data_IF_415420217806
#
_entry.id   IF_415420217806
#
_cell.length_a   1.000
_cell.length_b   1.000
_cell.length_c   1.000
_cell.angle_alpha   90.00
_cell.angle_beta   90.00
_cell.angle_gamma   90.00
#
_symmetry.space_group_name_H-M   'P 1'
#
loop_
_entity.id
_entity.type
_entity.pdbx_description
1 polymer ?
#
# COMPACT_ATOMS: atom_id res chain seq x y z
N UNK A 1 31.25 -46.03 -35.47
CA UNK A 1 31.90 -45.39 -35.14
C UNK A 1 31.10 -43.96 -35.36
N UNK A 2 30.96 -43.49 -34.14
CA UNK A 2 29.99 -42.16 -33.59
C UNK A 2 29.76 -40.85 -34.43
N UNK A 3 28.46 -40.92 -34.42
CA UNK A 3 28.18 -39.20 -35.06
C UNK A 3 27.38 -39.02 -33.67
N UNK A 4 27.80 -37.79 -33.30
CA UNK A 4 28.10 -37.00 -32.35
C UNK A 4 26.73 -36.16 -32.49
N UNK A 5 25.44 -36.26 -31.91
CA UNK A 5 24.47 -35.13 -31.59
C UNK A 5 25.22 -34.26 -30.96
N UNK A 6 25.40 -32.78 -31.89
CA UNK A 6 25.91 -31.82 -31.06
C UNK A 6 24.22 -30.83 -30.69
N UNK A 7 24.16 -30.95 -29.03
CA UNK A 7 23.42 -30.53 -28.32
C UNK A 7 23.61 -28.93 -28.63
N UNK A 8 23.48 -27.93 -29.10
CA UNK A 8 23.47 -26.56 -29.25
C UNK A 8 22.19 -25.66 -30.08
N UNK A 9 21.31 -25.96 -30.09
CA UNK A 9 20.34 -25.09 -30.74
C UNK A 9 19.04 -25.05 -29.43
N UNK A 10 18.91 -24.98 -28.31
CA UNK A 10 17.90 -24.68 -28.00
C UNK A 10 18.34 -24.08 -26.08
N UNK A 11 18.15 -22.60 -26.77
CA UNK A 11 18.25 -21.26 -25.74
C UNK A 11 18.25 -19.75 -26.03
N UNK A 12 17.30 -19.51 -26.86
CA UNK A 12 17.15 -18.09 -26.98
C UNK A 12 15.44 -18.14 -26.39
N UNK A 13 15.64 -18.11 -24.89
CA UNK A 13 14.59 -17.45 -24.37
C UNK A 13 14.64 -16.16 -25.08
N UNK A 14 13.18 -15.44 -25.95
CA UNK A 14 13.06 -13.85 -25.82
C UNK A 14 12.73 -13.29 -24.63
N UNK A 15 13.40 -13.00 -23.73
CA UNK A 15 13.28 -11.87 -22.68
C UNK A 15 13.19 -10.75 -23.80
N UNK A 16 11.83 -10.49 -24.03
CA UNK A 16 12.01 -8.81 -24.51
C UNK A 16 11.79 -8.29 -23.05
N UNK A 17 12.81 -7.95 -22.41
CA UNK A 17 12.92 -6.46 -21.56
C UNK A 17 11.63 -5.51 -22.33
N UNK A 18 10.10 -6.03 -21.92
CA UNK A 18 9.50 -4.58 -22.08
C UNK A 18 9.68 -3.65 -21.04
N UNK A 19 10.60 -2.53 -21.60
CA UNK A 19 10.44 -1.16 -20.77
C UNK A 19 9.06 -1.08 -20.12
N UNK A 20 9.22 -0.14 -18.85
CA UNK A 20 7.95 0.30 -18.04
C UNK A 20 8.23 1.56 -18.08
N UNK A 21 7.35 2.36 -17.46
CA UNK A 21 7.29 4.02 -16.72
C UNK A 21 7.23 3.10 -15.13
N UNK A 22 8.20 4.33 -14.49
CA UNK A 22 8.23 3.51 -12.82
C UNK A 22 7.77 4.43 -12.69
N UNK A 23 7.14 4.28 -11.24
CA UNK A 23 5.77 5.39 -10.43
C UNK A 23 5.86 5.39 -9.02
N UNK A 24 7.06 5.89 -8.39
CA UNK A 24 7.19 6.16 -7.09
C UNK A 24 6.06 7.34 -6.49
N UNK A 25 4.95 6.69 -5.14
CA UNK A 25 4.61 7.79 -4.69
C UNK A 25 4.68 7.87 -3.33
N UNK A 26 4.67 8.89 -3.22
CA UNK A 26 5.19 9.47 -1.82
C UNK A 26 3.86 10.39 -1.24
N UNK A 27 3.43 10.18 0.11
CA UNK A 27 2.67 11.04 0.39
C UNK A 27 3.80 12.07 2.06
N UNK A 28 2.84 12.99 1.89
CA UNK A 28 3.42 14.21 2.44
C UNK A 28 3.54 13.68 4.24
N UNK A 29 4.54 14.40 4.48
CA UNK A 29 5.07 14.05 6.11
C UNK A 29 3.86 14.66 6.82
N UNK A 30 4.55 14.23 8.68
CA UNK A 30 3.06 14.71 9.50
C UNK A 30 2.84 15.72 9.84
N UNK A 31 1.98 16.33 9.89
CA UNK A 31 1.61 17.59 10.11
C UNK A 31 1.18 17.69 11.51
N UNK A 32 0.99 19.61 11.93
CA UNK A 32 0.43 19.74 12.83
C UNK A 32 -1.06 18.82 13.32
N UNK A 33 -2.14 19.23 12.07
CA UNK A 33 -3.42 18.52 12.08
C UNK A 33 -3.25 17.13 12.10
N UNK A 34 -2.72 16.62 11.35
CA UNK A 34 -2.38 15.12 11.30
C UNK A 34 -2.07 14.67 13.04
N UNK A 35 -1.45 15.17 14.34
CA UNK A 35 -1.36 15.27 15.01
C UNK A 35 -2.65 15.44 16.05
N UNK A 36 -2.93 16.33 15.38
CA UNK A 36 -4.36 16.83 16.42
C UNK A 36 -5.53 15.84 16.21
N UNK A 37 -5.52 15.16 14.68
CA UNK A 37 -6.82 14.70 14.13
C UNK A 37 -7.79 15.25 13.50
N UNK A 38 -7.52 16.11 12.54
CA UNK A 38 -8.56 17.35 12.20
C UNK A 38 -8.10 16.70 10.61
N UNK A 39 -9.27 16.76 9.94
CA UNK A 39 -9.49 17.31 8.71
C UNK A 39 -8.65 18.09 8.02
N UNK A 40 -7.70 18.10 7.33
CA UNK A 40 -6.85 19.10 6.58
C UNK A 40 -7.46 19.66 5.14
N UNK A 41 -8.07 18.49 4.32
CA UNK A 41 -8.69 18.81 2.84
C UNK A 41 -7.21 19.35 2.08
N UNK A 42 -8.42 20.22 1.21
CA UNK A 42 -7.16 21.41 0.38
C UNK A 42 -6.46 22.33 1.13
N UNK A 43 -7.03 22.69 2.43
CA UNK A 43 -6.62 23.53 3.34
C UNK A 43 -5.27 23.72 3.28
N UNK A 44 -4.64 25.10 3.58
CA UNK A 44 -2.88 24.85 3.84
C UNK A 44 -2.51 25.67 5.19
N UNK A 45 -3.85 25.68 5.74
CA UNK A 45 -3.11 25.56 6.99
C UNK A 45 -2.00 25.04 7.98
N UNK A 46 -1.70 23.89 8.05
CA UNK A 46 -1.14 22.93 8.60
C UNK A 46 -0.13 23.11 7.92
N UNK A 47 1.11 22.74 8.84
CA UNK A 47 2.56 22.75 8.51
C UNK A 47 3.11 21.47 9.05
N UNK A 48 4.11 21.09 8.61
CA UNK A 48 4.72 19.92 8.81
C UNK A 48 5.52 20.04 10.36
N UNK A 49 5.21 18.79 10.79
CA UNK A 49 5.74 19.00 12.55
C UNK A 49 7.47 18.41 11.94
N UNK A 50 8.33 18.83 13.36
CA UNK A 50 9.72 18.11 13.18
C UNK A 50 9.97 17.01 12.85
N UNK A 51 9.01 16.14 13.27
CA UNK A 51 9.17 14.44 12.84
C UNK A 51 8.74 14.27 11.51
N UNK A 52 7.97 15.30 11.21
CA UNK A 52 7.45 14.95 9.70
C UNK A 52 8.47 15.61 8.67
N UNK A 53 9.49 16.78 8.84
CA UNK A 53 10.38 16.99 8.54
C UNK A 53 11.53 15.69 8.20
N UNK A 54 12.08 15.09 9.48
CA UNK A 54 12.71 14.45 9.68
C UNK A 54 12.29 12.89 8.91
N UNK A 55 11.22 12.77 9.08
CA UNK A 55 10.57 11.36 8.13
C UNK A 55 10.61 11.61 6.45
N UNK A 56 10.55 12.91 6.01
CA UNK A 56 10.65 13.29 4.99
C UNK A 56 11.90 12.72 4.38
N UNK A 57 13.17 13.18 4.92
CA UNK A 57 14.58 13.13 5.09
C UNK A 57 15.28 11.72 4.70
N UNK A 58 14.23 11.15 6.15
CA UNK A 58 14.73 9.34 5.69
C UNK A 58 14.44 8.75 4.72
N UNK A 59 13.16 9.31 4.02
CA UNK A 59 12.19 8.98 2.89
C UNK A 59 13.24 9.14 1.39
N UNK A 60 13.87 10.55 1.44
CA UNK A 60 14.72 10.57 0.85
C UNK A 60 16.09 9.66 0.59
N UNK A 61 16.62 9.90 1.69
CA UNK A 61 17.71 8.84 1.62
C UNK A 61 17.70 7.10 1.30
N UNK A 62 15.82 6.80 1.68
CA UNK A 62 15.75 5.21 1.21
C UNK A 62 15.54 5.67 -0.06
N UNK A 63 15.21 6.46 -1.06
CA UNK A 63 15.14 6.39 -2.63
C UNK A 63 16.01 6.74 -3.03
N UNK A 64 17.64 6.79 -2.39
CA UNK A 64 19.02 7.31 -3.13
C UNK A 64 19.36 6.24 -4.53
N UNK A 65 18.78 4.76 -4.28
CA UNK A 65 19.04 4.12 -5.26
C UNK A 65 18.59 4.48 -6.69
N UNK A 66 17.37 4.77 -6.81
CA UNK A 66 16.37 5.23 -7.79
C UNK A 66 17.35 6.56 -8.52
N UNK A 67 17.35 6.52 -9.81
CA UNK A 67 17.47 7.68 -10.78
C UNK A 67 16.25 8.14 -11.13
N UNK A 68 15.96 9.52 -10.85
CA UNK A 68 14.48 10.03 -11.14
C UNK A 68 14.44 11.00 -12.55
N UNK A 69 14.08 10.64 -13.45
CA UNK A 69 14.17 11.57 -14.36
C UNK A 69 13.19 12.64 -14.59
N UNK A 70 11.72 13.03 -13.54
CA UNK A 70 10.91 13.77 -13.21
C UNK A 70 10.55 13.78 -11.96
N UNK A 71 10.35 14.56 -10.88
CA UNK A 71 9.79 14.86 -9.90
C UNK A 71 8.28 15.95 -10.03
N UNK A 72 7.40 15.47 -9.60
CA UNK A 72 6.22 16.29 -9.21
C UNK A 72 5.11 16.35 -7.71
N UNK A 73 5.13 17.84 -7.64
CA UNK A 73 4.62 17.24 -6.02
C UNK A 73 3.36 18.65 -6.34
N UNK A 74 2.31 18.42 -5.66
CA UNK A 74 1.05 19.36 -5.08
C UNK A 74 1.57 20.09 -4.58
N UNK A 75 0.87 21.34 -5.27
CA UNK A 75 1.47 22.76 -4.50
C UNK A 75 1.15 23.34 -3.12
N UNK A 76 0.44 22.32 -1.95
CA UNK A 76 0.10 22.52 -1.06
C UNK A 76 1.86 23.07 -0.17
N UNK A 77 1.75 23.64 1.14
CA UNK A 77 3.26 23.99 1.54
C UNK A 77 3.94 23.06 1.85
N UNK A 78 2.71 21.47 2.90
CA UNK A 78 2.91 20.83 3.67
C UNK A 78 3.63 19.52 2.40
N UNK A 79 3.29 19.46 1.35
CA UNK A 79 3.92 18.66 0.14
C UNK A 79 5.06 19.67 0.08
N UNK A 80 5.44 20.78 -0.76
CA UNK A 80 6.62 21.44 -0.88
C UNK A 80 7.62 20.86 -0.07
N UNK A 81 7.12 21.55 1.51
CA UNK A 81 8.34 21.04 2.65
C UNK A 81 8.65 19.63 2.33
N UNK A 82 7.80 18.95 2.33
CA UNK A 82 7.91 17.50 2.17
C UNK A 82 9.16 17.41 0.70
N UNK A 83 8.73 17.46 -0.13
CA UNK A 83 9.55 17.34 -1.57
C UNK A 83 11.11 18.17 -1.51
N UNK A 84 11.07 19.02 -0.60
CA UNK A 84 12.76 19.95 -0.49
C UNK A 84 13.34 18.88 0.57
N UNK A 85 12.88 18.31 1.66
CA UNK A 85 13.32 16.96 2.39
C UNK A 85 13.84 16.05 1.23
N UNK A 86 13.24 15.62 0.75
CA UNK A 86 12.82 14.28 -0.02
C UNK A 86 14.47 14.48 -1.10
N UNK A 87 14.56 15.81 -1.97
CA UNK A 87 15.08 15.86 -2.78
C UNK A 87 16.45 16.54 -2.21
N UNK A 88 16.48 17.15 -0.86
CA UNK A 88 17.79 17.08 -0.16
C UNK A 88 18.59 15.83 -0.06
N UNK A 89 17.71 15.43 0.52
CA UNK A 89 18.76 13.80 0.80
C UNK A 89 19.09 13.03 -0.56
N UNK A 90 18.03 13.46 -1.70
CA UNK A 90 18.72 12.82 -2.94
C UNK A 90 20.21 13.32 -3.57
N UNK A 91 20.00 14.64 -3.30
CA UNK A 91 21.00 15.31 -4.03
C UNK A 91 22.39 14.83 -3.64
N UNK A 92 22.41 14.42 -2.19
CA UNK A 92 24.00 13.95 -1.54
C UNK A 92 24.24 13.07 -2.49
N UNK A 93 23.38 12.17 -2.91
CA UNK A 93 24.10 10.96 -4.01
C UNK A 93 23.89 11.27 -5.70
N UNK A 94 23.08 12.17 -6.13
CA UNK A 94 22.93 12.83 -7.09
C UNK A 94 22.84 14.05 -7.78
N UNK A 95 24.10 14.46 -8.14
CA UNK A 95 24.48 16.11 -8.56
C UNK A 95 23.30 16.60 -9.51
N UNK A 96 22.43 15.77 -10.34
CA UNK A 96 21.92 15.78 -11.66
C UNK A 96 20.28 15.55 -11.42
N UNK A 97 20.00 15.66 -10.25
CA UNK A 97 18.23 15.77 -10.00
C UNK A 97 17.35 16.46 -10.52
N UNK A 98 16.43 16.50 -10.92
CA UNK A 98 15.47 16.81 -12.21
C UNK A 98 15.16 17.70 -10.99
N UNK A 99 14.53 19.24 -11.52
CA UNK A 99 13.77 20.10 -10.78
C UNK A 99 12.27 19.40 -10.35
N UNK A 100 11.38 19.81 -9.08
CA UNK A 100 10.26 19.78 -8.55
C UNK A 100 8.94 20.53 -9.68
N UNK A 101 8.50 19.92 -10.36
CA UNK A 101 7.54 20.31 -11.20
C UNK A 101 5.96 20.15 -10.20
N UNK A 102 5.73 21.41 -10.02
CA UNK A 102 4.23 22.13 -8.88
C UNK A 102 3.31 21.46 -9.98
N UNK A 103 2.07 20.30 -9.68
CA UNK A 103 0.89 20.42 -10.17
C UNK A 103 0.11 20.23 -9.63
N UNK A 104 -1.09 21.52 -10.24
CA UNK A 104 -2.14 21.80 -8.94
C UNK A 104 -3.08 20.02 -9.34
N UNK A 105 -3.07 19.64 -10.19
CA UNK A 105 -4.18 18.07 -10.44
C UNK A 105 -3.84 17.30 -8.87
N UNK A 106 -2.58 17.27 -8.45
CA UNK A 106 -1.89 16.78 -7.44
C UNK A 106 -2.42 17.66 -6.05
N UNK A 107 -3.32 18.20 -6.11
CA UNK A 107 -4.08 19.03 -4.48
C UNK A 107 -4.97 18.12 -3.82
N UNK A 108 -4.83 18.00 -2.61
CA UNK A 108 -5.19 17.12 -1.91
C UNK A 108 -7.08 16.65 -1.85
N UNK A 109 -7.86 16.67 -1.42
CA UNK A 109 -9.85 16.54 -1.93
C UNK A 109 -10.32 17.64 -0.59
N UNK A 110 -11.13 18.08 -1.57
CA UNK A 110 -11.84 19.39 -1.17
C UNK A 110 -12.53 19.14 0.03
N UNK A 111 -12.91 19.01 1.23
CA UNK A 111 -13.33 18.76 2.28
C UNK A 111 -13.88 20.09 3.14
N UNK A 112 -14.21 21.14 2.37
CA UNK A 112 -15.19 21.83 2.18
C UNK A 112 -14.50 22.52 4.20
N UNK A 113 -16.09 22.21 4.23
CA UNK A 113 -16.90 23.00 5.84
C UNK A 113 -16.36 21.67 6.71
N UNK A 114 -15.66 20.61 6.71
CA UNK A 114 -14.97 20.02 7.23
C UNK A 114 -13.45 20.17 8.02
N UNK A 115 -12.73 21.29 6.90
CA UNK A 115 -11.31 21.61 7.14
C UNK A 115 -11.46 22.21 8.20
N UNK A 116 -9.95 22.04 8.90
CA UNK A 116 -9.81 22.45 10.39
C UNK A 116 -10.48 22.00 11.36
N UNK A 117 -11.74 21.16 11.01
CA UNK A 117 -12.40 20.47 12.09
C UNK A 117 -11.88 18.94 12.80
N UNK A 118 -11.54 18.59 13.89
CA UNK A 118 -11.79 17.38 14.23
C UNK A 118 -12.64 16.64 13.66
N UNK A 119 -12.00 15.33 14.10
CA UNK A 119 -13.05 14.24 13.25
C UNK A 119 -13.91 13.89 14.53
N UNK A 120 -13.52 13.80 15.36
CA UNK A 120 -14.74 13.92 16.57
C UNK A 120 -16.15 14.96 16.11
N UNK A 121 -15.31 16.44 16.18
CA UNK A 121 -16.22 17.33 16.11
C UNK A 121 -17.10 16.74 14.45
N UNK A 122 -16.72 16.79 13.42
CA UNK A 122 -17.32 16.34 12.29
C UNK A 122 -18.26 15.11 12.46
N UNK A 123 -18.12 14.30 13.13
CA UNK A 123 -19.16 13.21 13.67
C UNK A 123 -20.24 13.84 14.20
N UNK A 124 -20.11 14.15 15.14
CA UNK A 124 -20.86 15.01 15.76
C UNK A 124 -21.82 15.87 15.10
N UNK A 125 -21.36 17.15 14.10
CA UNK A 125 -21.90 18.07 14.05
C UNK A 125 -22.64 17.48 12.19
N UNK A 126 -22.00 16.62 12.02
CA UNK A 126 -22.72 16.22 10.25
C UNK A 126 -22.99 14.67 10.49
N UNK A 127 -23.32 14.29 11.11
CA UNK A 127 -23.51 12.79 11.39
C UNK A 127 -24.02 11.98 10.08
N UNK A 128 -24.72 12.38 9.50
CA UNK A 128 -25.36 12.12 8.40
C UNK A 128 -24.48 12.16 6.93
N UNK A 129 -23.72 13.14 6.90
CA UNK A 129 -22.46 13.06 5.81
C UNK A 129 -21.56 12.31 6.28
N UNK A 130 -21.06 12.54 7.60
CA UNK A 130 -20.12 11.59 8.17
C UNK A 130 -20.14 10.11 7.81
N UNK A 131 -21.38 9.51 8.04
CA UNK A 131 -21.79 7.87 7.30
C UNK A 131 -21.55 7.58 6.07
N UNK A 132 -22.33 9.08 5.10
CA UNK A 132 -22.49 8.86 3.60
C UNK A 132 -20.41 8.46 3.76
N UNK A 133 -19.58 9.80 3.85
CA UNK A 133 -18.60 9.74 3.45
C UNK A 133 -18.02 8.52 3.87
N UNK A 134 -18.22 7.49 4.96
CA UNK A 134 -17.51 6.08 5.10
C UNK A 134 -17.69 4.94 4.68
N UNK A 135 -19.17 5.16 4.32
CA UNK A 135 -19.76 4.00 3.52
C UNK A 135 -19.84 3.57 2.21
N UNK A 136 -20.32 5.37 1.64
CA UNK A 136 -20.21 5.40 0.20
C UNK A 136 -19.89 6.85 -0.21
N UNK A 137 -18.51 7.05 -0.13
CA UNK A 137 -17.30 7.78 -0.38
C UNK A 137 -17.95 8.57 -1.50
N UNK A 138 -18.23 7.95 -2.84
CA UNK A 138 -18.69 8.05 -4.27
C UNK A 138 -19.97 9.16 -3.98
N UNK A 139 -21.12 8.85 -3.53
CA UNK A 139 -22.18 9.53 -3.09
C UNK A 139 -21.93 10.67 -1.96
N UNK A 140 -20.68 11.33 -1.49
CA UNK A 140 -20.76 12.25 -0.28
C UNK A 140 -20.53 13.40 -1.34
N UNK A 141 -21.06 14.51 -0.52
CA UNK A 141 -21.41 15.79 -1.15
C UNK A 141 -21.52 16.56 0.08
N UNK A 142 -21.30 18.41 -0.02
CA UNK A 142 -21.73 19.07 1.04
C UNK A 142 -22.66 19.80 0.17
N UNK A 143 -23.51 19.96 -0.82
CA UNK A 143 -24.03 20.84 -1.74
C UNK A 143 -25.23 20.24 -2.51
N UNK A 144 -24.87 18.80 -2.84
CA UNK A 144 -25.67 18.15 -3.96
C UNK A 144 -24.51 18.29 -5.81
N UNK A 145 -23.76 19.63 -5.54
CA UNK A 145 -23.37 19.97 -6.76
C UNK A 145 -21.90 19.53 -7.13
N UNK A 146 -21.01 19.24 -6.05
CA UNK A 146 -20.01 18.71 -5.76
C UNK A 146 -19.72 17.55 -4.96
N UNK A 147 -18.74 16.48 -5.90
CA UNK A 147 -18.59 15.26 -5.39
C UNK A 147 -17.09 14.97 -5.56
N UNK A 148 -16.88 15.45 -3.92
CA UNK A 148 -14.90 14.79 -3.84
C UNK A 148 -14.22 14.10 -4.02
N UNK A 149 -14.92 13.06 -4.15
CA UNK A 149 -14.14 11.59 -4.07
C UNK A 149 -14.14 11.36 -5.87
N UNK A 150 -15.56 11.80 -6.58
CA UNK A 150 -15.52 12.04 -7.90
C UNK A 150 -14.45 12.52 -8.53
N UNK A 151 -14.31 13.89 -8.25
CA UNK A 151 -13.37 14.65 -8.81
C UNK A 151 -11.82 14.55 -8.62
N UNK A 152 -11.90 13.89 -7.40
CA UNK A 152 -9.88 13.54 -7.26
C UNK A 152 -10.13 12.22 -7.89
N UNK A 153 -10.65 11.47 -8.53
CA UNK A 153 -10.60 10.38 -9.09
C UNK A 153 -10.20 11.00 -10.85
N UNK A 154 -11.37 12.20 -11.57
CA UNK A 154 -10.90 12.67 -12.81
C UNK A 154 -9.71 13.32 -12.18
N UNK A 155 -9.36 14.05 -11.54
CA UNK A 155 -7.98 14.23 -11.55
C UNK A 155 -7.11 13.36 -11.50
N UNK A 156 -6.72 12.64 -10.93
CA UNK A 156 -5.74 11.33 -11.38
C UNK A 156 -5.81 11.14 -12.75
N UNK A 157 -6.86 10.60 -12.99
CA UNK A 157 -7.21 10.07 -14.77
C UNK A 157 -6.28 11.32 -15.74
N UNK A 158 -6.73 12.31 -15.46
CA UNK A 158 -6.18 13.08 -15.94
C UNK A 158 -4.85 13.69 -15.83
N UNK A 159 -4.07 13.64 -14.74
CA UNK A 159 -2.71 13.50 -14.01
C UNK A 159 -1.96 12.48 -14.78
N UNK A 160 -2.63 11.22 -15.15
CA UNK A 160 -1.86 9.77 -15.47
C UNK A 160 -1.81 10.38 -17.08
N UNK A 161 -3.02 10.72 -18.04
CA UNK A 161 -2.97 10.92 -19.39
C UNK A 161 -1.88 11.98 -19.72
N UNK A 162 -1.24 12.97 -18.92
CA UNK A 162 -0.38 13.87 -18.87
C UNK A 162 0.83 13.41 -18.88
N UNK A 163 1.72 12.85 -17.80
CA UNK A 163 2.52 12.39 -17.73
C UNK A 163 2.88 11.14 -18.28
N UNK A 164 1.99 10.12 -18.64
CA UNK A 164 2.03 8.67 -19.22
C UNK A 164 3.11 8.89 -20.41
N UNK A 165 2.18 9.19 -21.57
CA UNK A 165 2.77 9.27 -22.42
C UNK A 165 4.67 10.26 -23.30
N UNK A 166 4.94 11.01 -21.88
CA UNK A 166 5.70 12.12 -21.98
C UNK A 166 7.17 11.69 -21.34
N UNK A 167 6.37 10.56 -20.79
CA UNK A 167 7.86 9.64 -19.46
C UNK A 167 7.81 8.27 -20.11
N UNK A 168 7.72 7.70 -21.32
CA UNK A 168 7.75 6.59 -21.47
C UNK A 168 8.73 5.69 -21.40
N UNK A 169 9.04 4.78 -20.36
CA UNK A 169 10.30 3.77 -19.78
C UNK A 169 11.18 4.61 -19.08
N UNK A 170 10.82 5.60 -18.56
CA UNK A 170 11.35 6.75 -17.09
C UNK A 170 10.78 6.63 -16.00
N UNK A 171 11.50 6.99 -14.84
CA UNK A 171 11.18 6.43 -13.15
C UNK A 171 10.80 8.34 -12.72
N UNK A 172 9.59 8.01 -12.33
CA UNK A 172 8.83 9.40 -11.62
C UNK A 172 8.88 9.32 -10.40
N UNK A 173 9.41 10.25 -9.54
CA UNK A 173 8.86 10.89 -8.59
C UNK A 173 7.55 11.61 -8.26
N UNK A 174 6.47 11.18 -7.39
CA UNK A 174 5.17 11.87 -7.22
C UNK A 174 5.08 11.83 -6.05
N UNK A 175 5.35 13.48 -5.40
CA UNK A 175 4.96 13.75 -3.72
C UNK A 175 3.22 14.40 -3.64
N UNK A 176 2.52 13.60 -2.67
CA UNK A 176 1.29 14.22 -2.59
C UNK A 176 0.51 13.78 -1.31
N UNK A 177 -0.43 13.84 -1.29
CA UNK A 177 -1.79 13.62 -0.12
C UNK A 177 -2.36 12.21 -0.14
N UNK A 178 -3.08 12.16 1.51
CA UNK A 178 -3.36 10.92 1.95
C UNK A 178 -4.95 10.52 0.40
N UNK A 179 -5.44 11.33 0.41
CA UNK A 179 -6.61 11.25 -0.97
C UNK A 179 -6.04 11.20 -2.18
N UNK A 180 -5.62 12.47 -2.59
CA UNK A 180 -5.05 12.07 -4.15
C UNK A 180 -3.91 10.95 -4.46
N UNK A 181 -3.26 10.39 -3.09
CA UNK A 181 -2.57 9.22 -3.62
C UNK A 181 -3.23 7.66 -3.86
N UNK A 182 -4.61 7.95 -3.08
CA UNK A 182 -5.27 6.79 -3.16
C UNK A 182 -6.02 7.08 -4.69
N UNK A 183 -6.78 7.99 -4.80
CA UNK A 183 -7.05 8.26 -6.23
C UNK A 183 -6.08 7.82 -7.78
N UNK A 184 -4.71 8.05 -7.22
CA UNK A 184 -4.00 7.79 -8.02
C UNK A 184 -3.77 6.58 -8.26
N UNK A 185 -3.73 5.59 -7.13
CA UNK A 185 -3.26 4.36 -7.01
C UNK A 185 -4.67 3.67 -7.35
N UNK A 186 -5.97 4.06 -7.15
CA UNK A 186 -6.99 3.58 -7.62
C UNK A 186 -7.52 3.41 -8.97
N UNK A 187 -7.02 4.49 -9.45
CA UNK A 187 -7.34 4.52 -10.80
C UNK A 187 -5.93 3.96 -11.70
N UNK A 188 -4.77 3.79 -11.54
CA UNK A 188 -4.03 2.72 -12.18
C UNK A 188 -4.27 1.47 -11.68
N UNK A 189 -4.97 1.06 -10.87
CA UNK A 189 -5.27 -0.60 -10.86
C UNK A 189 -6.58 -0.70 -11.32
N UNK A 190 -7.10 -0.17 -11.91
CA UNK A 190 -8.97 0.00 -11.86
C UNK A 190 -10.28 -0.12 -10.69
N UNK A 191 -9.46 0.12 -9.59
CA UNK A 191 -10.20 0.36 -8.63
C UNK A 191 -11.41 1.84 -8.78
N UNK A 192 -12.24 1.57 -8.26
CA UNK A 192 -13.66 2.52 -8.32
C UNK A 192 -13.61 3.76 -7.20
N UNK A 193 -14.18 4.69 -7.62
CA UNK A 193 -14.44 6.18 -6.25
C UNK A 193 -15.45 5.57 -5.16
N UNK A 194 -15.94 4.47 -5.75
CA UNK A 194 -16.37 3.88 -4.19
C UNK A 194 -15.73 3.19 -3.46
N UNK A 195 -14.28 2.55 -3.85
CA UNK A 195 -13.45 1.73 -3.00
C UNK A 195 -12.52 2.91 -2.39
N UNK A 196 -12.77 4.44 -2.66
CA UNK A 196 -12.01 5.23 -1.99
C UNK A 196 -10.85 4.99 -0.86
N UNK A 197 -11.95 4.41 0.46
CA UNK A 197 -11.40 4.00 1.43
C UNK A 197 -10.52 2.54 1.54
N UNK A 198 -10.42 1.34 0.65
CA UNK A 198 -9.91 0.32 0.57
C UNK A 198 -8.44 0.31 0.88
N UNK A 199 -7.64 1.60 0.18
CA UNK A 199 -6.37 1.93 0.48
C UNK A 199 -5.87 2.62 2.01
N UNK A 200 -4.88 1.97 2.42
CA UNK A 200 -4.14 2.52 3.38
C UNK A 200 -2.74 3.37 2.85
N UNK A 201 -2.79 4.64 3.93
CA UNK A 201 -1.62 5.82 2.97
C UNK A 201 -1.36 6.22 4.22
N UNK A 202 0.27 6.03 4.46
CA UNK A 202 0.78 6.84 5.84
C UNK A 202 1.99 7.97 5.47
N UNK A 203 1.60 8.58 6.38
CA UNK A 203 2.67 10.00 5.95
C UNK A 203 3.78 8.75 6.04
N UNK A 204 4.52 9.98 4.51
CA UNK A 204 5.67 9.26 4.25
C UNK A 204 6.29 7.50 3.78
N UNK A 205 4.88 7.43 3.50
CA UNK A 205 4.48 5.71 3.27
C UNK A 205 5.15 6.10 1.79
N UNK A 206 5.63 5.45 1.26
CA UNK A 206 6.27 4.81 -0.21
C UNK A 206 5.11 4.03 -1.34
N UNK A 207 4.54 3.81 -2.06
CA UNK A 207 3.87 3.31 -3.17
C UNK A 207 4.82 3.09 -4.52
N UNK A 208 4.50 1.79 -5.39
CA UNK A 208 5.47 1.74 -6.28
C UNK A 208 4.45 0.90 -7.38
N UNK A 209 4.42 1.79 -8.30
CA UNK A 209 3.97 1.25 -9.54
C UNK A 209 4.61 1.02 -10.73
N UNK A 210 4.28 0.22 -11.51
CA UNK A 210 4.79 -0.25 -13.10
C UNK A 210 3.73 -0.24 -14.07
N UNK A 211 3.93 1.03 -14.83
CA UNK A 211 2.60 1.48 -16.32
C UNK A 211 3.95 0.43 -17.61
N UNK A 212 3.00 -0.61 -17.98
CA UNK A 212 3.98 -1.58 -19.08
C UNK A 212 4.20 0.08 -20.66
N UNK A 213 5.23 -0.50 -21.28
CA UNK A 213 5.13 0.83 -22.24
C UNK A 213 4.28 0.25 -23.31
N UNK A 214 3.26 -0.73 -23.45
CA UNK A 214 2.18 -0.93 -24.08
C UNK A 214 1.12 0.24 -24.24
N UNK A 215 1.27 1.45 -23.96
CA UNK A 215 0.39 2.17 -23.85
C UNK A 215 -1.04 1.88 -22.97
N UNK A 216 -0.42 0.90 -22.22
CA UNK A 216 -1.62 0.80 -20.71
C UNK A 216 -1.90 1.70 -19.94
N UNK A 217 -3.00 2.46 -19.96
CA UNK A 217 -3.67 3.14 -18.71
C UNK A 217 -2.98 2.37 -17.28
N UNK A 218 -3.23 0.69 -17.26
CA UNK A 218 -3.48 -0.30 -15.98
C UNK A 218 -1.88 -0.11 -15.55
N UNK A 219 -1.63 0.08 -14.50
CA UNK A 219 -0.32 -0.10 -13.54
C UNK A 219 -0.11 -1.80 -12.74
N UNK A 220 1.33 -2.33 -13.29
CA UNK A 220 0.90 -3.23 -11.96
C UNK A 220 1.59 -2.88 -10.71
N UNK A 221 0.79 -3.31 -9.76
CA UNK A 221 1.02 -2.41 -8.13
C UNK A 221 2.38 -3.67 -7.43
N UNK A 222 3.46 -2.73 -7.47
CA UNK A 222 4.50 -3.63 -7.24
C UNK A 222 4.84 -3.31 -5.41
N UNK A 223 4.38 -2.31 -4.73
CA UNK A 223 4.71 -2.17 -3.37
C UNK A 223 3.54 -0.83 -2.92
N UNK A 224 3.01 -0.93 -1.70
CA UNK A 224 1.56 0.28 -1.62
C UNK A 224 2.05 0.23 0.12
N UNK A 225 1.89 1.54 0.42
CA UNK A 225 2.35 2.01 1.69
C UNK A 225 3.59 1.70 2.91
N UNK A 226 4.50 1.49 1.83
CA UNK A 226 5.84 1.19 2.56
C UNK A 226 6.56 2.09 3.37
N UNK A 227 6.99 1.81 4.58
CA UNK A 227 7.18 2.58 5.67
C UNK A 227 8.60 1.96 6.69
N UNK A 228 9.09 0.80 6.25
CA UNK A 228 9.99 0.60 6.99
C UNK A 228 11.46 1.17 7.16
N UNK A 229 11.72 2.26 6.19
CA UNK A 229 12.70 3.11 6.18
C UNK A 229 12.25 4.29 7.30
N UNK A 230 11.35 4.12 8.04
CA UNK A 230 10.85 4.87 9.23
C UNK A 230 10.90 3.99 10.66
N UNK A 231 11.16 3.04 10.11
CA UNK A 231 11.27 1.91 11.46
C UNK A 231 9.86 0.85 11.74
N UNK A 232 8.93 1.42 10.73
CA UNK A 232 7.33 0.54 11.03
C UNK A 232 7.65 -0.18 10.12
N UNK A 233 7.64 -1.48 10.43
CA UNK A 233 7.26 -2.79 10.04
C UNK A 233 6.53 -3.36 8.70
N UNK A 234 5.22 -3.01 9.93
CA UNK A 234 3.70 -2.91 9.21
C UNK A 234 2.99 -1.37 9.11
N UNK A 235 2.08 -1.70 8.34
CA UNK A 235 1.34 -0.33 8.33
C UNK A 235 0.42 0.03 9.71
N UNK A 236 0.71 1.17 10.93
CA UNK A 236 -0.19 1.39 11.84
C UNK A 236 -1.64 1.20 11.40
N UNK A 237 -2.34 0.41 12.45
CA UNK A 237 -3.93 0.43 12.71
C UNK A 237 -4.35 2.07 12.48
N UNK A 238 -5.38 2.71 11.62
CA UNK A 238 -5.69 3.45 11.55
C UNK A 238 -7.31 3.86 12.51
N UNK A 239 -8.12 2.96 12.31
CA UNK A 239 -9.35 2.88 13.22
C UNK A 239 -9.65 1.92 14.50
N UNK A 240 -9.92 1.67 15.44
CA UNK A 240 -10.61 0.66 16.16
C UNK A 240 -9.63 -0.17 17.05
N UNK A 241 -8.26 -0.01 16.62
CA UNK A 241 -7.42 -0.87 16.74
C UNK A 241 -7.94 -2.30 17.43
N UNK A 242 -8.51 -3.14 16.30
CA UNK A 242 -10.05 -4.32 16.86
C UNK A 242 -9.97 -4.68 15.13
N UNK A 243 -10.29 -6.10 15.47
CA UNK A 243 -10.85 -6.96 14.36
C UNK A 243 -9.74 -7.69 13.97
N UNK A 244 -9.46 -7.84 11.95
CA UNK A 244 -8.48 -9.24 11.93
C UNK A 244 -7.03 -8.22 11.43
N UNK A 245 -6.37 -8.47 11.62
CA UNK A 245 -5.38 -8.10 10.48
C UNK A 245 -4.52 -9.18 9.90
N UNK A 246 -4.87 -9.52 8.46
CA UNK A 246 -4.53 -10.79 8.12
C UNK A 246 -2.90 -10.15 6.97
N UNK A 247 -2.02 -11.27 7.63
CA UNK A 247 -0.23 -10.67 6.86
C UNK A 247 -0.55 -12.08 5.65
N UNK A 248 -0.47 -11.84 4.40
CA UNK A 248 -0.50 -12.81 3.25
C UNK A 248 0.87 -13.37 2.73
N UNK A 249 1.18 -14.50 2.77
CA UNK A 249 2.38 -14.52 2.20
C UNK A 249 2.08 -15.52 0.84
N UNK A 250 2.64 -15.67 -0.34
CA UNK A 250 2.79 -16.84 -1.12
C UNK A 250 3.67 -18.00 -1.17
N UNK A 251 2.91 -19.37 -1.37
CA UNK A 251 4.40 -20.06 -0.80
C UNK A 251 5.55 -20.35 -2.22
N UNK A 252 5.08 -19.80 -3.26
CA UNK A 252 6.28 -19.21 -4.23
C UNK A 252 7.23 -18.40 -3.56
N UNK A 253 7.26 -17.72 -2.58
CA UNK A 253 8.52 -17.13 -2.28
C UNK A 253 9.38 -17.86 -2.05
N UNK A 254 10.21 -17.08 -2.07
CA UNK A 254 12.03 -18.18 -2.90
C UNK A 254 12.58 -18.51 -1.03
N UNK A 255 12.36 -19.97 -0.83
CA UNK A 255 13.40 -20.59 0.26
C UNK A 255 14.16 -19.64 0.82
N UNK A 256 14.93 -19.14 0.20
CA UNK A 256 16.38 -18.08 0.77
C UNK A 256 15.94 -17.26 1.34
N UNK A 257 14.42 -16.40 1.03
CA UNK A 257 14.04 -15.41 1.53
C UNK A 257 13.31 -15.46 2.77
N UNK A 258 12.95 -16.64 2.60
CA UNK A 258 12.27 -17.36 4.22
C UNK A 258 13.52 -17.88 4.97
N UNK A 259 14.86 -18.16 4.66
CA UNK A 259 15.84 -18.75 5.42
C UNK A 259 16.28 -17.29 6.01
N UNK A 260 16.59 -16.23 4.82
CA UNK A 260 17.13 -15.33 5.76
C UNK A 260 16.44 -13.70 5.94
N UNK A 261 15.96 -14.29 7.31
CA UNK A 261 15.65 -12.81 7.98
C UNK A 261 14.13 -11.80 7.90
N UNK A 262 14.16 -11.57 6.67
CA UNK A 262 13.40 -10.30 6.30
C UNK A 262 11.44 -10.63 6.65
N UNK A 263 11.06 -11.80 6.52
CA UNK A 263 9.87 -11.99 6.91
C UNK A 263 9.85 -11.72 8.67
N UNK A 264 10.82 -12.03 9.06
CA UNK A 264 11.01 -12.43 10.30
C UNK A 264 11.56 -11.01 11.17
N UNK A 265 11.87 -10.17 10.46
CA UNK A 265 11.99 -8.48 10.63
C UNK A 265 11.22 -7.90 10.31
N UNK A 266 10.44 -8.27 9.13
CA UNK A 266 8.74 -7.36 8.88
C UNK A 266 7.67 -7.78 9.60
N UNK A 267 7.72 -9.06 10.39
CA UNK A 267 6.64 -9.40 10.97
C UNK A 267 7.42 -10.13 12.79
N UNK A 268 7.07 -9.00 13.62
CA UNK A 268 7.38 -9.82 15.14
C UNK A 268 6.78 -10.78 15.44
N UNK A 269 7.13 -11.42 16.27
CA UNK A 269 6.54 -13.01 15.53
C UNK A 269 5.74 -13.02 16.66
N UNK A 270 5.34 -12.17 18.26
CA UNK A 270 5.06 -12.40 19.15
C UNK A 270 3.60 -11.99 18.76
N UNK A 271 3.54 -10.63 17.41
CA UNK A 271 2.45 -10.02 16.87
C UNK A 271 1.32 -11.31 15.96
N UNK A 272 1.93 -12.67 15.88
CA UNK A 272 1.30 -13.45 15.32
C UNK A 272 0.18 -14.56 15.96
N UNK A 273 -1.38 -14.47 16.05
CA UNK A 273 -2.03 -15.41 17.02
C UNK A 273 -2.10 -16.48 16.47
N UNK A 274 -2.37 -16.82 15.28
CA UNK A 274 -2.72 -17.69 14.41
C UNK A 274 -2.36 -18.13 12.90
N UNK A 275 -1.60 -19.45 12.02
CA UNK A 275 -1.72 -19.37 10.90
C UNK A 275 -2.31 -19.97 10.48
N UNK A 276 -2.26 -20.02 8.98
CA UNK A 276 -3.68 -20.51 8.34
C UNK A 276 -2.30 -20.88 6.74
N UNK A 277 -2.74 -22.60 6.57
CA UNK A 277 -2.30 -22.63 5.20
C UNK A 277 -3.36 -23.43 4.27
N UNK A 278 -2.93 -23.62 3.19
CA UNK A 278 -3.06 -25.03 2.43
C UNK A 278 -2.16 -26.21 2.53
N UNK A 279 -2.84 -27.40 2.23
CA UNK A 279 -2.20 -28.78 2.42
C UNK A 279 -0.86 -28.86 1.78
N UNK A 280 -0.55 -28.00 0.68
CA UNK A 280 0.64 -27.89 -0.36
C UNK A 280 1.97 -28.41 0.60
N UNK A 281 2.58 -28.99 0.10
CA UNK A 281 4.13 -29.28 0.82
C UNK A 281 5.27 -28.06 1.05
N UNK A 282 5.04 -27.08 0.14
CA UNK A 282 5.64 -25.99 0.11
C UNK A 282 5.16 -24.75 1.17
N UNK A 283 3.94 -24.59 1.60
CA UNK A 283 3.18 -24.17 2.42
C UNK A 283 3.53 -24.91 3.94
N UNK A 284 3.48 -26.17 3.82
CA UNK A 284 3.78 -26.77 4.94
C UNK A 284 5.21 -26.96 5.57
N UNK A 285 6.38 -26.42 4.28
CA UNK A 285 7.32 -26.56 5.13
C UNK A 285 7.78 -24.96 5.51
N UNK A 286 7.20 -23.93 5.12
CA UNK A 286 7.07 -22.39 5.64
C UNK A 286 6.51 -22.25 6.77
N UNK A 287 5.38 -23.27 6.87
CA UNK A 287 4.60 -22.93 8.64
C UNK A 287 5.52 -23.81 9.31
N UNK A 288 6.59 -24.86 9.13
CA UNK A 288 6.78 -25.50 9.88
C UNK A 288 8.37 -24.76 10.58
N UNK A 289 8.57 -24.16 9.21
CA UNK A 289 10.03 -23.35 9.64
C UNK A 289 9.41 -22.06 10.64
N UNK A 290 8.28 -21.22 10.15
CA UNK A 290 7.49 -20.06 11.31
C UNK A 290 6.99 -20.66 12.78
N UNK A 291 6.97 -21.98 12.91
CA UNK A 291 6.27 -22.57 14.34
C UNK A 291 7.76 -23.22 14.97
N UNK A 292 8.71 -23.44 14.18
CA UNK A 292 9.76 -23.67 15.01
C UNK A 292 10.18 -22.08 16.07
N UNK A 293 10.02 -21.44 15.43
CA UNK A 293 10.63 -19.82 16.10
C UNK A 293 9.48 -19.06 16.84
N UNK A 294 8.37 -19.65 16.67
CA UNK A 294 6.79 -19.07 17.11
C UNK A 294 5.69 -20.38 17.58
N UNK A 295 6.22 -20.47 19.18
CA UNK A 295 5.63 -21.69 19.79
C UNK A 295 4.19 -21.46 20.61
N UNK A 296 4.08 -20.01 20.09
CA UNK A 296 2.43 -19.82 20.60
C UNK A 296 1.68 -19.63 19.43
N UNK A 297 1.44 -19.38 18.36
CA UNK A 297 1.01 -19.70 17.10
C UNK A 297 0.12 -20.91 16.73
N UNK A 298 -1.31 -20.36 16.96
CA UNK A 298 -1.98 -21.73 16.54
C UNK A 298 -1.97 -22.17 15.06
N UNK A 299 -1.78 -23.23 14.51
CA UNK A 299 -1.88 -23.42 13.11
C UNK A 299 -2.65 -24.51 13.07
N UNK A 300 -3.74 -24.08 11.90
CA UNK A 300 -4.58 -24.74 11.39
C UNK A 300 -4.63 -25.01 9.74
N UNK A 301 -4.35 -26.19 9.07
CA UNK A 301 -4.62 -26.96 8.21
C UNK A 301 -5.54 -26.64 7.61
N UNK A 302 -5.48 -26.09 6.36
CA UNK A 302 -6.89 -25.88 5.49
C UNK A 302 -6.95 -26.46 3.93
N UNK A 303 -8.25 -27.32 3.60
CA UNK A 303 -8.15 -28.30 2.39
C UNK A 303 -8.60 -26.81 1.27
N UNK A 304 -7.77 -27.46 0.24
CA UNK A 304 -7.73 -26.39 -0.67
C UNK A 304 -9.20 -25.14 -1.24
N UNK A 305 -10.59 -26.49 -1.23
CA UNK A 305 -11.44 -26.32 -1.75
C UNK A 305 -12.63 -25.09 -1.73
N UNK A 306 -12.41 -25.56 -0.26
CA UNK A 306 -13.19 -24.37 0.82
C UNK A 306 -12.61 -23.15 1.65
N UNK A 307 -11.46 -23.32 1.60
CA UNK A 307 -9.98 -22.49 2.20
C UNK A 307 -11.09 -20.94 1.94
N UNK A 308 -11.32 -20.09 1.00
CA UNK A 308 -11.84 -18.74 0.68
C UNK A 308 -13.14 -18.73 0.81
N UNK A 309 -14.05 -19.36 0.66
CA UNK A 309 -15.32 -19.75 1.03
C UNK A 309 -15.32 -20.05 2.43
N UNK A 310 -14.52 -20.98 3.59
CA UNK A 310 -15.05 -20.90 4.84
C UNK A 310 -14.32 -19.59 5.53
N UNK A 311 -13.09 -19.27 4.92
CA UNK A 311 -12.57 -17.97 5.46
C UNK A 311 -13.61 -16.72 5.44
N UNK A 312 -13.93 -16.36 4.19
CA UNK A 312 -14.52 -15.36 4.31
C UNK A 312 -16.16 -15.75 4.90
N UNK A 313 -17.21 -16.51 4.94
CA UNK A 313 -18.11 -17.12 5.66
C UNK A 313 -17.81 -17.16 7.25
N UNK A 314 -16.59 -17.63 7.76
CA UNK A 314 -15.92 -17.16 9.03
C UNK A 314 -15.95 -15.85 9.59
N UNK A 315 -15.75 -14.89 8.80
CA UNK A 315 -15.44 -13.75 8.95
C UNK A 315 -16.26 -12.96 9.08
N UNK A 316 -17.40 -13.32 8.11
CA UNK A 316 -19.02 -12.60 7.86
C UNK A 316 -20.01 -12.93 8.76
N UNK A 317 -19.90 -14.41 9.32
CA UNK A 317 -20.94 -15.02 10.83
C UNK A 317 -20.28 -14.30 11.81
N UNK A 318 -18.70 -14.11 11.91
CA UNK A 318 -18.45 -13.77 13.30
C UNK A 318 -18.60 -12.27 13.23
N UNK A 319 -18.36 -11.78 12.27
CA UNK A 319 -18.88 -9.96 11.95
C UNK A 319 -20.48 -10.19 12.28
N UNK A 320 -21.48 -10.76 11.74
CA UNK A 320 -22.44 -11.03 11.88
C UNK A 320 -23.12 -11.73 13.71
N UNK A 321 -22.59 -12.01 14.16
CA UNK A 321 -22.75 -12.85 15.97
C UNK A 321 -22.43 -12.31 16.90
N UNK A 322 -21.93 -10.66 16.77
CA UNK A 322 -21.46 -9.94 18.14
C UNK A 322 -22.74 -8.83 18.05
N UNK A 323 -23.61 -9.25 19.00
CA UNK A 323 -24.53 -7.78 19.65
C UNK A 323 -24.23 -8.26 21.31
N UNK A 324 -23.35 -8.82 21.92
CA UNK A 324 -23.02 -8.92 23.05
C UNK A 324 -21.27 -9.68 23.14
N UNK A 325 -20.41 -9.23 23.65
CA UNK A 325 -19.00 -9.60 23.74
C UNK A 325 -17.89 -8.60 23.97
N UNK A 326 -17.44 -8.01 24.71
CA UNK A 326 -16.54 -6.97 24.85
C UNK A 326 -15.06 -7.90 24.66
N UNK A 327 -14.98 -8.33 23.74
CA UNK A 327 -13.56 -8.60 23.13
C UNK A 327 -12.86 -7.67 22.23
N UNK A 328 -12.59 -6.77 22.83
CA UNK A 328 -11.70 -5.40 22.05
C UNK A 328 -10.30 -5.71 21.47
N UNK A 329 -9.97 -6.86 21.21
CA UNK A 329 -8.16 -7.42 20.80
C UNK A 329 -8.36 -7.31 19.18
N UNK A 330 -7.39 -7.14 18.69
CA UNK A 330 -6.92 -7.13 17.39
C UNK A 330 -6.29 -8.50 17.37
N UNK A 331 -6.64 -9.28 16.16
CA UNK A 331 -6.23 -10.43 16.07
C UNK A 331 -5.83 -10.32 14.77
N UNK A 332 -4.18 -10.95 14.73
CA UNK A 332 -3.29 -10.79 13.46
C UNK A 332 -2.81 -12.39 13.10
N UNK A 333 -3.33 -12.53 11.97
CA UNK A 333 -3.60 -14.00 11.59
C UNK A 333 -2.34 -14.18 10.23
N UNK A 334 -1.43 -14.75 9.92
CA UNK A 334 -0.72 -15.14 9.09
C UNK A 334 -1.15 -16.47 8.07
N UNK A 335 -1.48 -15.90 6.58
CA UNK A 335 -1.97 -17.04 5.61
C UNK A 335 -0.86 -17.18 4.66
N UNK A 336 -0.31 -18.23 4.60
CA UNK A 336 0.55 -18.87 3.67
C UNK A 336 -0.14 -20.32 2.64
N UNK A 337 -0.64 -20.02 1.28
CA UNK A 337 -1.33 -20.37 0.11
C UNK A 337 -0.77 -20.13 -0.78
N UNK A 338 -1.13 -21.31 -2.40
CA UNK A 338 -0.52 -20.41 -3.73
C UNK A 338 -0.66 -19.59 -3.62
N UNK A 339 0.11 -18.66 -4.87
CA UNK A 339 -0.22 -17.23 -5.19
C UNK A 339 -1.68 -17.18 -5.93
N UNK A 340 -2.50 -17.94 -6.74
CA UNK A 340 -3.57 -18.29 -7.25
C UNK A 340 -4.81 -17.71 -6.16
N UNK A 341 -4.26 -18.42 -4.80
CA UNK A 341 -5.70 -18.52 -3.93
C UNK A 341 -5.20 -16.88 -2.96
N UNK A 342 -3.97 -16.41 -3.14
CA UNK A 342 -3.59 -14.83 -2.27
C UNK A 342 -4.01 -14.08 -3.30
N UNK A 343 -4.11 -13.95 -4.60
CA UNK A 343 -4.85 -13.21 -5.82
C UNK A 343 -6.07 -13.05 -5.57
N UNK A 344 -7.06 -13.97 -5.20
CA UNK A 344 -8.12 -14.42 -4.91
C UNK A 344 -8.99 -13.86 -3.61
N UNK A 345 -8.06 -13.94 -2.76
CA UNK A 345 -8.08 -13.28 -1.67
C UNK A 345 -8.72 -11.53 -1.39
N UNK A 346 -7.16 -11.25 -2.42
CA UNK A 346 -7.32 -9.94 -2.42
C UNK A 346 -7.94 -9.36 -3.35
N UNK A 347 -8.22 -9.90 -4.36
CA UNK A 347 -9.45 -9.56 -5.46
C UNK A 347 -10.98 -9.26 -4.80
N UNK A 348 -11.52 -10.20 -3.58
CA UNK A 348 -12.32 -10.14 -3.02
C UNK A 348 -12.48 -9.70 -2.13
N UNK A 349 -11.36 -9.01 -1.40
CA UNK A 349 -11.33 -7.83 -0.52
C UNK A 349 -11.18 -6.32 -0.93
N UNK A 350 -10.41 -6.67 -2.20
CA UNK A 350 -10.87 -4.80 -3.06
C UNK A 350 -12.20 -4.93 -3.79
N UNK A 351 -12.93 -5.93 -4.12
CA UNK A 351 -14.22 -5.85 -5.31
C UNK A 351 -13.47 -5.75 -6.79
N UNK A 352 -12.25 -6.24 -7.01
CA UNK A 352 -11.85 -6.03 -8.29
C UNK A 352 -10.54 -7.20 -9.06
N UNK A 353 -10.49 -7.16 -9.94
CA UNK A 353 -9.33 -8.07 -10.10
C UNK A 353 -8.24 -7.03 -10.52
N UNK A 354 -7.08 -7.20 -9.77
CA UNK A 354 -5.87 -6.23 -9.60
C UNK A 354 -4.71 -6.60 -9.92
N UNK A 355 -3.75 -5.98 -11.09
CA UNK A 355 -2.69 -6.66 -10.93
C UNK A 355 -1.99 -6.22 -9.79
N UNK A 356 -1.52 -7.12 -9.31
CA UNK A 356 -0.87 -7.15 -7.85
C UNK A 356 0.42 -7.72 -8.59
N UNK A 357 1.81 -7.31 -7.26
CA UNK A 357 2.81 -8.25 -7.49
C UNK A 357 2.94 -8.74 -6.50
N UNK A 358 2.53 -10.37 -6.31
CA UNK A 358 2.28 -11.21 -4.55
C UNK A 358 3.41 -12.24 -4.40
N UNK A 359 3.40 -12.62 -5.69
CA UNK A 359 5.26 -13.49 -5.97
C UNK A 359 6.37 -13.05 -4.45
N UNK A 360 6.36 -11.95 -4.72
CA UNK A 360 7.73 -11.51 -3.37
C UNK A 360 7.37 -10.43 -2.46
N UNK A 361 5.94 -10.20 -2.19
CA UNK A 361 5.40 -9.21 -0.97
C UNK A 361 4.48 -9.99 0.08
N UNK A 362 5.08 -9.18 0.69
CA UNK A 362 3.74 -9.45 2.64
C UNK A 362 2.59 -8.69 1.98
N UNK A 363 1.57 -9.27 1.89
CA UNK A 363 0.31 -8.32 1.53
C UNK A 363 -0.51 -8.34 3.22
N UNK A 364 -1.48 -6.92 3.79
CA UNK A 364 -1.18 -6.64 4.78
C UNK A 364 -2.49 -5.95 4.82
N UNK A 365 -3.52 -7.13 5.18
CA UNK A 365 -5.09 -6.63 5.02
C UNK A 365 -6.02 -6.40 6.65
N UNK A 366 -6.16 -5.43 6.49
CA UNK A 366 -7.59 -5.22 8.03
C UNK A 366 -8.86 -5.10 7.80
N UNK A 367 -9.57 -5.95 8.64
CA UNK A 367 -10.92 -5.93 8.65
C UNK A 367 -11.30 -5.78 9.96
N UNK A 368 -12.08 -4.68 9.97
CA UNK A 368 -12.44 -3.93 11.54
C UNK A 368 -14.06 -4.25 11.85
N UNK A 369 -13.98 -4.35 13.42
CA UNK A 369 -15.32 -5.38 13.47
C UNK A 369 -16.04 -4.41 13.50
N UNK A 370 -16.44 -3.01 13.02
CA UNK A 370 -17.44 -2.12 12.80
C UNK A 370 -18.11 -2.07 11.11
N UNK A 371 -18.74 -3.32 10.75
CA UNK A 371 -19.09 -3.08 9.26
C UNK A 371 -19.08 -2.35 8.31
N UNK A 372 -17.34 -1.84 8.28
CA UNK A 372 -16.36 -1.11 7.35
C UNK A 372 -15.90 -1.61 6.67
N UNK A 373 -15.60 -1.01 5.28
CA UNK A 373 -14.86 -2.17 4.32
C UNK A 373 -13.46 -2.65 4.38
N UNK A 374 -13.53 -3.66 3.98
CA UNK A 374 -11.77 -4.13 4.39
C UNK A 374 -10.61 -3.51 3.79
N UNK A 375 -9.41 -2.67 4.51
CA UNK A 375 -8.45 -2.03 4.12
C UNK A 375 -7.12 -3.10 3.56
N UNK A 376 -6.66 -2.41 2.21
CA UNK A 376 -5.49 -2.99 2.00
C UNK A 376 -4.46 -2.24 2.82
N UNK A 377 -3.54 -2.36 3.64
CA UNK A 377 -2.70 -2.06 4.53
C UNK A 377 -1.51 -1.59 3.82
N UNK A 378 -1.20 -2.81 2.97
CA UNK A 378 0.24 -2.59 2.90
C UNK A 378 0.08 -4.14 1.60
N UNK A 379 1.44 -3.45 0.94
CA UNK A 379 1.90 -4.80 0.35
C UNK A 379 3.48 -4.57 -0.17
N UNK A 380 4.20 -5.74 1.05
CA UNK A 380 5.36 -4.88 1.48
C UNK A 380 6.49 -5.36 1.19
N UNK A 381 7.11 -5.30 0.01
CA UNK A 381 8.49 -6.21 -0.42
C UNK A 381 9.17 -6.76 0.33
N UNK A 382 9.02 -8.17 0.34
CA UNK A 382 9.83 -9.40 1.35
C UNK A 382 11.24 -9.06 0.27
N UNK A 383 11.02 -9.10 -0.86
CA UNK A 383 12.91 -9.33 -1.45
C UNK A 383 13.36 -7.89 -1.54
N UNK A 384 14.33 -7.42 -0.74
CA UNK A 384 15.25 -6.03 -0.34
C UNK A 384 15.56 -5.23 -1.48
N UNK A 385 15.62 -6.15 -3.17
CA UNK A 385 15.80 -5.41 -4.18
C UNK A 385 14.97 -4.15 -4.72
N UNK A 386 14.12 -3.98 -4.15
CA UNK A 386 13.58 -3.05 -4.25
C UNK A 386 13.91 -1.69 -3.90
N UNK A 387 14.21 -2.14 -1.77
CA UNK A 387 14.90 -0.99 -1.44
C UNK A 387 16.07 -1.47 -0.83
N UNK A 388 17.17 -2.01 -1.47
CA UNK A 388 18.57 -2.80 -1.00
C UNK A 388 19.20 -1.48 0.44
N UNK A 389 18.77 -0.22 0.44
CA UNK A 389 19.73 0.36 1.08
C UNK A 389 19.25 0.29 2.63
N UNK A 390 17.81 -0.68 3.00
CA UNK A 390 16.88 -0.34 3.82
C UNK A 390 17.63 -0.81 5.30
N UNK A 391 19.39 -1.51 5.41
CA UNK A 391 20.00 -2.21 6.28
C UNK A 391 20.97 -1.20 7.16
N UNK A 392 20.84 -0.09 7.43
CA UNK A 392 21.45 0.82 8.56
C UNK A 392 20.69 2.49 8.58
N UNK A 393 19.77 1.61 9.54
CA UNK A 393 19.46 2.64 10.79
C UNK A 393 19.20 1.61 11.81
N UNK A 394 19.75 0.93 12.27
CA UNK A 394 19.78 0.53 14.05
C UNK A 394 21.32 0.56 14.25
N UNK A 395 21.78 1.87 14.83
CA UNK A 395 22.45 2.09 15.79
C UNK A 395 21.67 3.41 17.14
#
# INVERSE_FOLDING_TARGET
MNNIISLSNLTKSSNSVTSSTKIIIVRHGRTTYNEQGRYQGSSDESVLTEKGHQAAYQTGLALQQFTFDAIYSSPLTRVQETAQEITTALGNTNDNLPPIIVAPKLTEINMSDWQGLFYQEVREKFPKAYHCWQETPHLFTFDNSFFPVRELFKKAQSFWQEILDKHQGQTILIIAHGGTNRALISTAISLEPKDYHSLQQSNCGISYLEFPTNNSSIAKLKCLNFTNHLGEHLPKLKEGKQGWRWLLVSNQVSRKLLLNSCLCELIDRDLIDLVLSDNCEASEILVSNFLRSNHKAVHFPMPQDSFLEIWQQTIFARQKKKHSANHETLVTGLIIVREESLCQILEKTLGAKIPLDTSNNLGVIHYPHAKQQSILQGLLPIDRQLFPQLTLAAA
#
